data_IF_753969401612
#
_entry.id   IF_753969401612
#
_cell.length_a   1.000
_cell.length_b   1.000
_cell.length_c   1.000
_cell.angle_alpha   90.00
_cell.angle_beta   90.00
_cell.angle_gamma   90.00
#
_symmetry.space_group_name_H-M   'P 1'
#
loop_
_entity.id
_entity.type
_entity.pdbx_description
1 polymer ?
#
# COMPACT_ATOMS: atom_id res chain seq x y z
N UNK A 1 -4.08 -16.29 -22.35
CA UNK A 1 -4.42 -15.76 -20.63
C UNK A 1 -4.52 -14.09 -20.22
N UNK A 2 -5.59 -13.98 -19.70
CA UNK A 2 -5.88 -12.80 -18.98
C UNK A 2 -5.98 -12.87 -17.49
N UNK A 3 -5.13 -12.27 -17.12
CA UNK A 3 -4.84 -12.58 -15.47
C UNK A 3 -4.91 -11.28 -15.01
N UNK A 4 -5.82 -11.26 -13.69
CA UNK A 4 -5.53 -10.20 -13.01
C UNK A 4 -4.61 -10.28 -11.49
N UNK A 5 -3.98 -9.31 -11.22
CA UNK A 5 -3.84 -9.30 -10.28
C UNK A 5 -4.26 -7.75 -9.40
N UNK A 6 -4.31 -8.40 -7.94
CA UNK A 6 -4.49 -7.32 -6.77
C UNK A 6 -3.85 -7.02 -6.06
N UNK A 7 -3.24 -5.58 -5.65
CA UNK A 7 -2.67 -5.46 -4.90
C UNK A 7 -3.10 -4.39 -3.61
N UNK A 8 -3.01 -4.63 -2.72
CA UNK A 8 -3.63 -4.53 -1.38
C UNK A 8 -2.59 -3.87 -0.70
N UNK A 9 -2.59 -2.23 -0.83
CA UNK A 9 -2.34 -2.02 0.68
C UNK A 9 -3.01 -2.42 2.13
N UNK A 10 -2.37 -2.31 3.06
CA UNK A 10 -2.96 -2.56 4.35
C UNK A 10 -3.67 -1.77 5.35
N UNK A 11 -2.73 -0.63 6.46
CA UNK A 11 -2.60 -0.04 6.69
C UNK A 11 -3.80 1.15 6.77
N UNK A 12 -4.02 1.71 5.48
CA UNK A 12 -5.14 2.88 5.65
C UNK A 12 -6.29 2.59 4.60
N UNK A 13 -6.18 1.03 3.87
CA UNK A 13 -6.89 0.51 3.45
C UNK A 13 -8.20 -0.83 3.85
N UNK A 14 -7.25 -1.86 4.17
CA UNK A 14 -7.91 -3.37 4.66
C UNK A 14 -8.31 -3.06 6.19
N UNK A 15 -7.19 -2.30 6.80
CA UNK A 15 -6.92 -2.19 8.26
C UNK A 15 -7.77 -0.63 8.88
N UNK A 16 -8.08 -0.04 8.33
CA UNK A 16 -8.90 1.56 8.37
C UNK A 16 -10.26 1.43 9.34
N UNK A 17 -11.00 0.22 8.89
CA UNK A 17 -12.38 0.00 9.66
C UNK A 17 -12.24 -0.91 10.67
N UNK A 18 -11.26 -1.52 10.93
CA UNK A 18 -10.50 -1.84 12.35
C UNK A 18 -9.94 -1.37 13.46
N UNK A 19 -9.64 0.26 13.22
CA UNK A 19 -9.01 1.29 14.07
C UNK A 19 -10.25 1.41 15.41
N UNK A 20 -11.38 1.33 15.00
CA UNK A 20 -12.84 1.47 15.91
C UNK A 20 -13.01 0.15 16.71
N UNK A 21 -12.43 -1.07 16.32
CA UNK A 21 -12.57 -2.35 16.91
C UNK A 21 -11.58 -2.26 18.24
N UNK A 22 -12.43 -3.09 19.49
CA UNK A 22 -11.59 -3.34 20.60
C UNK A 22 -10.77 -4.50 20.29
N UNK A 23 -10.02 -4.62 21.15
CA UNK A 23 -9.48 -5.80 21.52
C UNK A 23 -10.20 -7.47 21.37
N UNK A 24 -10.98 -7.25 22.25
CA UNK A 24 -11.90 -8.87 22.06
C UNK A 24 -12.19 -8.24 20.59
N UNK A 25 -12.89 -8.00 19.97
CA UNK A 25 -13.06 -7.69 18.57
C UNK A 25 -12.13 -8.09 18.16
N UNK A 26 -10.81 -7.63 17.57
CA UNK A 26 -10.04 -7.89 16.82
C UNK A 26 -9.08 -9.54 17.40
N UNK A 27 -9.33 -10.06 18.05
CA UNK A 27 -8.68 -11.26 18.86
C UNK A 27 -9.06 -11.80 17.72
N UNK A 28 -10.76 -12.13 16.74
CA UNK A 28 -11.00 -12.92 15.99
C UNK A 28 -10.67 -12.26 14.57
N UNK A 29 -9.86 -12.81 13.71
CA UNK A 29 -9.43 -12.48 12.67
C UNK A 29 -11.02 -12.21 11.47
N UNK A 30 -12.01 -12.92 12.08
CA UNK A 30 -12.84 -12.70 11.19
C UNK A 30 -13.42 -11.53 10.70
N UNK A 31 -13.13 -10.32 11.79
CA UNK A 31 -13.34 -8.85 11.29
C UNK A 31 -12.32 -7.99 9.83
N UNK A 32 -11.43 -8.93 10.01
CA UNK A 32 -11.10 -8.42 7.99
C UNK A 32 -11.82 -8.60 7.52
N UNK A 33 -12.50 -9.70 7.06
CA UNK A 33 -13.32 -9.91 6.37
C UNK A 33 -14.95 -8.78 6.46
N UNK A 34 -15.25 -9.19 8.06
CA UNK A 34 -16.67 -8.07 7.61
C UNK A 34 -16.42 -6.76 7.87
N UNK A 35 -15.22 -6.31 8.20
CA UNK A 35 -15.23 -4.62 8.29
C UNK A 35 -15.36 -4.47 5.98
N UNK A 36 -14.53 -5.21 5.32
CA UNK A 36 -14.12 -4.95 4.08
C UNK A 36 -15.05 -5.28 3.08
N UNK A 37 -15.92 -5.94 3.89
CA UNK A 37 -17.04 -6.63 2.77
C UNK A 37 -17.37 -5.34 1.95
N UNK A 38 -17.14 -4.38 1.74
CA UNK A 38 -17.64 -3.07 0.55
C UNK A 38 -16.26 -3.19 -0.34
N UNK A 39 -15.19 -3.42 0.03
CA UNK A 39 -13.98 -4.08 -0.93
C UNK A 39 -14.11 -4.96 -1.35
N UNK A 40 -14.55 -6.48 -1.03
CA UNK A 40 -14.34 -7.65 -1.61
C UNK A 40 -15.74 -7.83 -2.12
N UNK A 41 -16.83 -7.18 -2.15
CA UNK A 41 -17.85 -7.00 -3.39
C UNK A 41 -17.64 -6.15 -4.11
N UNK A 42 -16.59 -5.04 -4.55
CA UNK A 42 -16.62 -4.55 -5.21
C UNK A 42 -15.45 -5.49 -6.07
N UNK A 43 -14.56 -5.61 -5.86
CA UNK A 43 -13.51 -7.09 -6.39
C UNK A 43 -14.18 -7.91 -6.91
N UNK A 44 -15.03 -8.74 -6.31
CA UNK A 44 -15.63 -9.85 -6.93
C UNK A 44 -16.69 -9.60 -8.05
N UNK A 45 -17.36 -8.45 -7.98
CA UNK A 45 -18.37 -7.80 -8.92
C UNK A 45 -17.22 -7.21 -9.86
N UNK A 46 -15.87 -6.71 -10.38
CA UNK A 46 -15.30 -6.18 -11.61
C UNK A 46 -14.61 -7.87 -11.97
N UNK A 47 -14.11 -9.04 -10.73
CA UNK A 47 -13.63 -9.93 -11.56
C UNK A 47 -14.58 -10.74 -12.58
N UNK A 48 -16.10 -11.12 -11.79
CA UNK A 48 -17.14 -11.15 -12.63
C UNK A 48 -17.86 -10.79 -13.63
N UNK A 49 -17.48 -9.28 -14.15
CA UNK A 49 -17.79 -8.64 -15.47
C UNK A 49 -16.56 -8.96 -16.36
N UNK A 50 -15.80 -9.30 -16.16
CA UNK A 50 -13.99 -9.45 -17.00
C UNK A 50 -13.50 -10.73 -17.30
N UNK A 51 -14.66 -11.98 -16.50
CA UNK A 51 -14.15 -12.95 -17.08
C UNK A 51 -12.48 -13.41 -17.23
N UNK A 52 -11.66 -12.98 -15.88
CA UNK A 52 -10.40 -13.48 -15.85
C UNK A 52 -10.04 -15.04 -15.54
N UNK A 53 -8.83 -14.98 -16.84
CA UNK A 53 -8.77 -16.81 -16.72
C UNK A 53 -7.84 -17.34 -14.92
N UNK A 54 -7.79 -16.63 -14.30
CA UNK A 54 -6.62 -16.45 -13.24
C UNK A 54 -6.47 -15.33 -12.35
N UNK A 55 -7.12 -14.96 -11.22
CA UNK A 55 -7.10 -13.93 -10.39
C UNK A 55 -5.84 -14.63 -9.34
N UNK A 56 -5.18 -13.53 -8.96
CA UNK A 56 -4.01 -13.23 -8.12
C UNK A 56 -4.11 -12.21 -7.21
N UNK A 57 -3.49 -12.69 -5.71
CA UNK A 57 -4.26 -11.16 -4.77
C UNK A 57 -2.81 -11.05 -3.70
N UNK A 58 -2.15 -10.01 -3.94
CA UNK A 58 -1.03 -9.88 -3.50
C UNK A 58 -1.09 -8.22 -2.54
N UNK A 59 0.62 -7.94 -1.94
CA UNK A 59 0.62 -6.93 -1.12
C UNK A 59 1.13 -5.53 -2.04
N UNK A 60 0.37 -4.49 -1.69
CA UNK A 60 0.60 -3.29 -2.07
C UNK A 60 1.24 -2.42 -0.79
N UNK A 61 1.84 -2.84 0.30
CA UNK A 61 2.02 -2.45 1.81
C UNK A 61 3.25 -2.45 1.94
N UNK A 62 3.51 -1.14 2.58
CA UNK A 62 5.12 -1.18 3.14
C UNK A 62 5.48 -1.97 4.02
N UNK A 63 4.53 -2.53 4.21
CA UNK A 63 4.90 -3.79 5.79
C UNK A 63 6.10 -5.03 4.95
N UNK A 64 7.44 -4.97 5.66
CA UNK A 64 8.24 -5.58 4.88
C UNK A 64 8.47 -7.10 5.78
N UNK A 65 8.29 -7.02 6.76
CA UNK A 65 9.19 -7.79 7.71
C UNK A 65 8.18 -8.06 8.73
N UNK A 66 8.56 -9.09 9.69
CA UNK A 66 8.07 -9.22 10.90
C UNK A 66 8.08 -8.05 11.81
N UNK A 67 9.36 -6.99 11.83
CA UNK A 67 9.11 -6.02 12.96
C UNK A 67 8.30 -4.56 12.61
N UNK A 68 8.34 -4.70 11.56
CA UNK A 68 7.91 -3.52 11.05
C UNK A 68 5.78 -4.16 11.00
N UNK A 69 5.57 -5.26 10.48
CA UNK A 69 4.27 -5.94 10.53
C UNK A 69 3.64 -5.95 12.30
N UNK A 70 4.37 -6.29 13.03
CA UNK A 70 4.23 -5.87 14.46
C UNK A 70 4.54 -4.97 15.07
N UNK A 71 5.05 -3.94 14.16
CA UNK A 71 5.51 -2.55 14.70
C UNK A 71 4.08 -1.38 15.87
N UNK A 72 4.84 -1.21 17.15
CA UNK A 72 3.99 -0.89 18.26
C UNK A 72 2.97 0.05 17.82
N UNK A 73 3.28 1.40 17.01
CA UNK A 73 2.32 2.25 16.76
C UNK A 73 1.01 1.91 16.20
N UNK A 74 0.78 0.94 15.84
CA UNK A 74 -0.54 0.25 15.11
C UNK A 74 -0.68 -0.83 15.56
N UNK A 75 -0.82 -1.46 16.49
CA UNK A 75 -1.36 -2.94 17.03
C UNK A 75 -2.34 -3.51 16.49
N UNK A 76 -3.25 -2.98 15.67
CA UNK A 76 -4.31 -3.40 14.61
C UNK A 76 -4.49 -4.87 14.13
N UNK A 77 -3.31 -5.00 13.61
CA UNK A 77 -3.32 -6.39 13.10
C UNK A 77 -1.75 -6.96 12.30
N UNK A 78 -1.45 -8.36 12.44
CA UNK A 78 -0.58 -8.40 11.26
C UNK A 78 -1.25 -8.40 9.76
N UNK A 79 -0.37 -8.66 8.99
CA UNK A 79 -0.72 -9.07 7.42
C UNK A 79 -0.58 -10.60 7.29
N UNK A 80 -0.23 -11.07 7.99
CA UNK A 80 -0.24 -12.92 7.76
C UNK A 80 -1.86 -13.30 7.35
N UNK A 81 -2.69 -13.04 8.82
CA UNK A 81 -4.44 -13.59 8.15
C UNK A 81 -4.77 -12.66 6.89
N UNK A 82 -4.30 -11.79 6.05
CA UNK A 82 -5.57 -10.93 5.41
C UNK A 82 -5.10 -11.81 4.01
N UNK A 83 -3.92 -12.18 3.06
CA UNK A 83 -4.29 -12.62 1.82
C UNK A 83 -4.88 -14.30 2.06
N UNK A 84 -4.33 -15.01 3.06
CA UNK A 84 -5.46 -16.69 3.12
C UNK A 84 -6.70 -16.33 3.26
N UNK A 85 -7.07 -15.01 4.30
CA UNK A 85 -8.17 -14.78 4.63
C UNK A 85 -9.28 -14.09 3.39
N UNK A 86 -8.31 -13.48 2.47
CA UNK A 86 -9.06 -12.88 1.36
C UNK A 86 -9.40 -13.83 0.32
N UNK A 87 -8.13 -14.68 -0.29
CA UNK A 87 -8.15 -15.68 -1.02
C UNK A 87 -9.07 -16.72 -0.61
N UNK A 88 -9.37 -16.97 0.34
CA UNK A 88 -10.72 -18.35 0.97
C UNK A 88 -12.08 -17.63 0.17
N UNK A 89 -12.21 -16.31 1.15
CA UNK A 89 -13.74 -15.64 0.91
C UNK A 89 -13.48 -15.80 -0.73
N UNK A 90 -12.90 -15.29 -1.59
CA UNK A 90 -12.66 -14.78 -3.00
C UNK A 90 -12.93 -16.32 -3.72
N UNK A 91 -11.86 -17.00 -3.61
CA UNK A 91 -12.42 -18.65 -4.53
C UNK A 91 -13.29 -19.54 -4.10
N UNK A 92 -14.21 -19.07 -3.66
CA UNK A 92 -15.72 -19.71 -3.10
C UNK A 92 -16.51 -19.04 -4.24
N UNK A 93 -16.07 -18.17 -4.85
CA UNK A 93 -17.17 -17.00 -5.88
C UNK A 93 -16.52 -16.99 -7.36
N UNK A 94 -15.14 -17.10 -7.20
CA UNK A 94 -14.20 -16.83 -8.28
C UNK A 94 -13.44 -17.66 -8.31
N UNK A 95 -13.22 -19.06 -9.93
CA UNK A 95 -12.40 -19.94 -9.75
C UNK A 95 -10.70 -19.56 -9.91
N UNK A 96 -10.27 -20.38 -10.07
CA UNK A 96 -8.64 -20.09 -10.06
C UNK A 96 -8.22 -19.07 -9.48
N UNK A 97 -8.12 -18.45 -8.09
CA UNK A 97 -7.43 -17.77 -7.55
C UNK A 97 -6.50 -18.02 -6.86
N UNK A 98 -5.45 -17.30 -6.65
CA UNK A 98 -3.67 -17.78 -5.82
C UNK A 98 -3.83 -16.34 -5.06
N UNK A 99 -2.39 -16.52 -4.62
CA UNK A 99 -1.65 -16.26 -3.42
C UNK A 99 -0.07 -15.70 -4.61
N UNK A 100 -0.03 -14.01 -4.50
CA UNK A 100 1.30 -13.71 -4.61
C UNK A 100 1.95 -13.19 -3.60
N UNK A 101 2.52 -13.97 -2.31
CA UNK A 101 3.44 -13.74 -1.16
C UNK A 101 4.53 -12.76 -1.13
N UNK A 102 4.99 -12.43 -2.50
CA UNK A 102 6.35 -11.24 -2.70
C UNK A 102 5.81 -9.95 -1.80
N UNK A 103 7.01 -9.51 -1.03
CA UNK A 103 7.38 -8.25 -0.42
C UNK A 103 8.00 -7.52 -0.66
N UNK A 104 8.26 -6.42 0.06
CA UNK A 104 9.42 -5.50 -0.81
C UNK A 104 10.72 -6.02 -0.17
N UNK A 105 10.86 -6.67 1.19
CA UNK A 105 11.63 -7.37 1.79
C UNK A 105 12.59 -8.52 0.97
N UNK A 106 11.66 -9.24 0.00
CA UNK A 106 12.59 -10.21 -0.83
C UNK A 106 13.15 -9.44 -2.27
N UNK A 107 13.01 -7.89 -1.82
CA UNK A 107 13.73 -7.45 -3.18
C UNK A 107 15.22 -7.01 -2.42
N UNK A 108 15.14 -6.32 -1.04
CA UNK A 108 16.55 -5.61 -0.67
C UNK A 108 16.81 -6.54 0.55
N UNK A 109 16.06 -7.36 1.46
CA UNK A 109 16.38 -8.60 2.39
C UNK A 109 17.52 -9.74 1.39
N UNK A 110 18.72 -9.63 2.99
CA UNK A 110 19.50 -10.72 2.73
C UNK A 110 18.86 -11.57 3.95
N UNK A 111 19.48 -13.45 3.95
CA UNK A 111 19.82 -13.77 5.29
C UNK A 111 20.98 -13.86 5.30
N UNK A 112 20.96 -13.25 6.69
CA UNK A 112 22.10 -12.80 7.51
C UNK A 112 23.05 -13.97 8.11
N UNK A 113 23.64 -14.50 7.60
CA UNK A 113 24.28 -16.06 8.81
C UNK A 113 24.87 -15.73 9.92
N UNK A 114 25.32 -14.19 10.19
CA UNK A 114 25.78 -13.48 10.84
C UNK A 114 24.99 -12.59 11.46
N UNK A 115 24.82 -11.90 12.91
CA UNK A 115 24.08 -11.14 13.24
C UNK A 115 24.47 -9.85 13.07
N UNK A 116 26.08 -10.38 13.35
CA UNK A 116 26.81 -8.80 13.79
C UNK A 116 27.24 -7.95 12.33
N UNK A 117 27.48 -8.60 11.00
CA UNK A 117 27.91 -8.15 9.94
C UNK A 117 27.57 -8.63 8.85
N UNK A 118 27.15 -7.87 7.41
CA UNK A 118 27.05 -8.66 5.90
C UNK A 118 28.19 -9.40 5.88
N UNK A 119 28.04 -10.42 5.89
CA UNK A 119 28.92 -11.40 5.06
C UNK A 119 29.03 -11.96 3.69
N UNK A 120 30.21 -12.40 2.85
CA UNK A 120 30.26 -12.39 1.71
C UNK A 120 29.15 -14.19 1.72
N UNK A 121 28.73 -14.14 2.65
CA UNK A 121 27.63 -15.82 2.67
C UNK A 121 26.27 -15.18 2.38
N UNK A 122 26.39 -14.12 2.54
CA UNK A 122 25.01 -13.58 2.68
C UNK A 122 24.09 -13.69 1.42
N UNK A 123 22.96 -14.61 1.67
CA UNK A 123 21.83 -14.70 0.37
C UNK A 123 20.96 -13.79 -0.27
N UNK A 124 20.52 -13.42 -1.13
CA UNK A 124 19.72 -12.57 -1.24
C UNK A 124 18.31 -13.47 -1.42
N UNK A 125 17.24 -13.15 -0.44
CA UNK A 125 15.61 -13.81 -0.36
C UNK A 125 15.13 -14.00 -1.89
N UNK A 126 14.22 -15.16 -2.05
CA UNK A 126 13.64 -15.15 -3.18
C UNK A 126 12.19 -14.62 -2.87
N UNK A 127 11.58 -14.59 -3.96
CA UNK A 127 9.76 -14.01 -3.99
C UNK A 127 8.94 -15.23 -2.79
N UNK A 128 8.48 -14.51 -1.96
CA UNK A 128 7.94 -15.18 -0.84
C UNK A 128 8.64 -15.44 0.37
N UNK A 129 9.87 -15.30 0.38
CA UNK A 129 10.33 -15.78 1.83
C UNK A 129 9.98 -14.94 2.61
N UNK A 130 10.17 -13.71 2.77
CA UNK A 130 9.39 -12.46 3.54
C UNK A 130 8.20 -13.09 4.09
N UNK A 131 7.20 -13.18 3.47
CA UNK A 131 6.02 -13.88 3.91
C UNK A 131 6.15 -14.84 4.89
N UNK A 132 6.64 -16.13 4.24
CA UNK A 132 6.81 -17.26 5.04
C UNK A 132 7.40 -16.82 6.36
N UNK A 133 8.54 -16.34 6.69
CA UNK A 133 9.17 -15.91 7.59
C UNK A 133 7.95 -15.32 8.70
N UNK A 134 7.50 -14.31 7.89
CA UNK A 134 6.26 -13.52 9.24
C UNK A 134 5.13 -14.85 9.50
N UNK A 135 4.80 -15.67 8.47
CA UNK A 135 3.44 -16.72 9.02
C UNK A 135 4.40 -17.51 9.75
N UNK A 136 5.45 -17.68 9.75
CA UNK A 136 6.09 -18.67 10.74
C UNK A 136 6.26 -18.28 12.15
N UNK A 137 6.69 -16.53 12.01
CA UNK A 137 6.33 -15.70 13.53
C UNK A 137 5.17 -16.17 13.93
N UNK A 138 4.20 -15.04 12.95
CA UNK A 138 2.49 -15.39 13.70
C UNK A 138 1.97 -16.36 14.24
N UNK A 139 2.24 -17.76 13.56
CA UNK A 139 1.28 -18.95 13.78
C UNK A 139 2.20 -19.85 14.47
N UNK A 140 3.71 -19.63 13.99
CA UNK A 140 4.69 -20.96 14.29
C UNK A 140 5.68 -20.75 15.85
N UNK A 141 5.30 -19.56 16.69
CA UNK A 141 6.23 -19.05 17.49
C UNK A 141 7.63 -19.40 17.35
N UNK A 142 8.18 -19.31 16.10
CA UNK A 142 9.21 -18.99 15.73
C UNK A 142 10.13 -17.38 15.77
N UNK A 143 11.09 -17.45 16.16
CA UNK A 143 12.37 -16.11 16.46
C UNK A 143 12.54 -16.30 14.66
N UNK A 144 12.08 -15.21 14.54
CA UNK A 144 12.65 -13.88 12.84
C UNK A 144 14.05 -13.74 12.97
N UNK A 145 14.97 -13.75 12.35
CA UNK A 145 15.76 -12.86 11.95
C UNK A 145 15.27 -11.82 12.23
N UNK A 146 16.57 -10.65 12.83
CA UNK A 146 15.82 -9.39 12.59
C UNK A 146 16.57 -8.81 11.10
N UNK A 147 15.53 -8.20 10.61
CA UNK A 147 15.61 -7.60 8.97
C UNK A 147 16.18 -6.14 8.74
N UNK A 148 17.03 -5.82 8.22
CA UNK A 148 17.44 -4.54 7.78
C UNK A 148 16.89 -4.33 6.19
N UNK A 149 15.80 -3.52 6.29
CA UNK A 149 14.76 -3.93 4.84
C UNK A 149 15.20 -1.77 4.48
N UNK A 150 15.10 -1.93 3.06
CA UNK A 150 15.68 -0.65 2.32
C UNK A 150 13.58 0.07 2.67
N UNK A 151 13.29 0.98 3.56
CA UNK A 151 11.84 1.63 3.45
C UNK A 151 11.88 2.54 1.92
N UNK A 152 10.90 2.37 1.19
CA UNK A 152 10.40 3.01 -0.10
C UNK A 152 9.33 3.56 0.26
N UNK A 153 8.90 4.60 1.23
CA UNK A 153 8.15 5.22 1.56
C UNK A 153 6.81 5.84 0.06
N UNK A 154 7.41 5.84 -1.12
CA UNK A 154 6.39 5.75 -2.32
C UNK A 154 6.02 4.69 -2.83
N UNK A 155 6.42 3.68 -2.59
CA UNK A 155 5.93 2.12 -2.93
C UNK A 155 6.52 1.45 -4.30
N UNK A 156 7.02 2.57 -4.93
CA UNK A 156 7.45 2.56 -6.40
C UNK A 156 8.13 1.56 -6.57
N UNK A 157 9.11 0.96 -5.95
CA UNK A 157 9.96 0.08 -6.34
C UNK A 157 8.83 -1.43 -6.15
N UNK A 158 8.60 -1.51 -5.06
CA UNK A 158 7.45 -2.50 -4.73
C UNK A 158 6.67 -3.17 -6.07
N UNK A 159 6.00 -2.10 -6.38
CA UNK A 159 4.81 -1.96 -7.74
C UNK A 159 5.62 -2.36 -8.77
N UNK A 160 6.34 -1.54 -9.27
CA UNK A 160 7.34 -2.07 -10.14
C UNK A 160 7.68 -3.62 -10.29
N UNK A 161 8.29 -4.55 -8.80
CA UNK A 161 9.04 -5.35 -8.71
C UNK A 161 7.33 -6.64 -9.14
N UNK A 162 6.43 -5.81 -8.43
CA UNK A 162 4.87 -6.81 -8.67
C UNK A 162 4.62 -6.68 -9.81
N UNK A 163 4.78 -5.77 -11.07
CA UNK A 163 4.41 -5.45 -12.19
C UNK A 163 5.32 -6.49 -13.36
N UNK A 164 6.87 -6.85 -12.76
CA UNK A 164 7.61 -7.11 -13.79
C UNK A 164 7.78 -8.89 -13.67
N UNK A 165 7.68 -8.99 -12.15
CA UNK A 165 7.00 -10.27 -11.60
C UNK A 165 6.15 -11.02 -12.37
N UNK A 166 5.46 -10.08 -12.33
CA UNK A 166 3.82 -11.16 -13.05
C UNK A 166 4.15 -11.12 -14.59
N UNK A 167 5.13 -10.48 -15.06
CA UNK A 167 5.13 -10.58 -16.52
C UNK A 167 6.32 -10.86 -17.01
N UNK A 168 7.09 -11.86 -15.69
CA UNK A 168 8.09 -12.80 -15.91
C UNK A 168 7.35 -14.27 -16.07
N UNK A 169 6.40 -14.32 -15.13
CA UNK A 169 5.81 -15.73 -15.28
C UNK A 169 4.67 -15.54 -16.11
N UNK A 170 4.05 -14.46 -16.63
CA UNK A 170 2.99 -14.45 -17.83
C UNK A 170 3.59 -13.66 -19.04
N UNK A 171 4.27 -14.27 -19.76
CA UNK A 171 5.04 -13.22 -20.79
C UNK A 171 3.98 -13.17 -22.04
N UNK A 172 3.34 -14.40 -22.55
CA UNK A 172 2.50 -13.91 -23.15
C UNK A 172 0.92 -13.67 -22.97
N UNK A 173 0.78 -13.70 -21.40
CA UNK A 173 -0.73 -13.37 -20.95
C UNK A 173 -0.46 -12.03 -21.10
N UNK A 174 -2.13 -11.50 -21.22
CA UNK A 174 -2.88 -10.03 -20.79
C UNK A 174 -3.00 -10.25 -19.37
N UNK A 175 -2.50 -9.08 -19.18
CA UNK A 175 -2.28 -9.20 -17.13
C UNK A 175 -2.75 -7.25 -16.91
N UNK A 176 -4.38 -7.75 -16.41
CA UNK A 176 -4.62 -6.28 -15.43
C UNK A 176 -4.48 -6.36 -14.01
N UNK A 177 -3.58 -5.03 -13.50
CA UNK A 177 -3.40 -4.66 -11.77
C UNK A 177 -4.26 -4.14 -11.78
N UNK A 178 -4.71 -4.30 -10.33
CA UNK A 178 -5.28 -3.01 -9.50
C UNK A 178 -4.78 -3.46 -8.47
N UNK A 179 -4.27 -1.55 -7.84
CA UNK A 179 -3.53 -1.29 -7.10
C UNK A 179 -4.69 -0.72 -5.57
N UNK A 180 -4.65 -0.64 -5.13
CA UNK A 180 -5.38 -0.28 -3.96
C UNK A 180 -4.55 0.32 -2.77
N UNK A 181 -5.19 1.60 -2.69
CA UNK A 181 -4.26 2.32 -1.73
C UNK A 181 -4.77 3.91 -1.24
N UNK A 182 -4.76 4.09 -0.36
CA UNK A 182 -5.47 5.48 0.17
C UNK A 182 -4.26 6.75 0.42
N UNK A 183 -3.44 6.26 0.58
CA UNK A 183 -2.22 8.00 1.03
C UNK A 183 -2.20 8.12 -0.72
N UNK A 184 -2.33 9.74 -1.03
CA UNK A 184 -2.79 10.56 -2.07
C UNK A 184 -1.58 11.17 -2.77
N UNK A 185 -0.59 10.93 -2.19
CA UNK A 185 0.68 11.25 -2.38
C UNK A 185 1.10 9.81 -3.16
N UNK A 186 1.44 9.14 -2.84
CA UNK A 186 1.60 7.58 -3.02
C UNK A 186 0.88 7.98 -4.78
N UNK A 187 -0.43 7.57 -4.65
CA UNK A 187 -1.42 7.69 -5.96
C UNK A 187 -0.51 8.44 -6.97
N UNK A 188 -0.20 9.68 -6.46
CA UNK A 188 -0.01 10.77 -7.09
C UNK A 188 1.52 10.47 -7.83
N UNK A 189 2.35 10.28 -6.78
CA UNK A 189 3.84 9.78 -7.31
C UNK A 189 3.74 8.60 -8.48
N UNK A 190 2.76 7.53 -8.17
CA UNK A 190 3.20 6.51 -8.71
C UNK A 190 2.05 6.79 -10.48
N UNK A 191 0.88 7.25 -10.51
CA UNK A 191 -0.03 8.15 -11.44
C UNK A 191 1.26 9.05 -12.17
N UNK A 192 1.51 9.86 -11.90
CA UNK A 192 2.90 10.60 -12.43
C UNK A 192 3.91 9.83 -13.12
N UNK A 193 4.76 8.92 -12.75
CA UNK A 193 5.62 8.37 -12.64
C UNK A 193 5.94 7.60 -14.41
N UNK A 194 4.61 6.24 -13.75
CA UNK A 194 4.30 5.57 -14.66
C UNK A 194 3.56 6.00 -15.85
N UNK A 195 2.54 7.43 -15.88
CA UNK A 195 1.76 8.00 -16.67
C UNK A 195 3.12 8.39 -17.68
N UNK A 196 4.55 9.22 -17.03
CA UNK A 196 5.08 9.86 -17.86
C UNK A 196 6.42 9.21 -18.22
N UNK A 197 6.40 7.45 -17.69
CA UNK A 197 7.54 6.88 -17.92
C UNK A 197 6.52 5.54 -18.92
N UNK A 198 5.52 5.26 -19.75
CA UNK A 198 4.74 3.89 -19.82
C UNK A 198 5.54 2.86 -20.09
N UNK A 199 7.23 3.10 -20.80
CA UNK A 199 7.79 1.94 -20.95
C UNK A 199 8.73 1.54 -19.87
N UNK A 200 8.42 1.95 -19.00
CA UNK A 200 8.69 1.12 -17.41
C UNK A 200 7.91 0.54 -17.06
N UNK A 201 6.90 0.19 -17.75
CA UNK A 201 5.47 -0.95 -17.07
C UNK A 201 6.02 -2.19 -18.75
N UNK A 202 5.96 -3.20 -18.53
CA UNK A 202 5.69 -4.17 -19.36
C UNK A 202 4.45 -3.99 -20.42
N UNK A 203 4.75 -4.12 -21.55
CA UNK A 203 4.12 -4.06 -22.37
C UNK A 203 2.70 -4.75 -22.76
N UNK A 204 2.97 -6.16 -21.75
CA UNK A 204 1.73 -6.97 -21.60
C UNK A 204 0.64 -6.82 -20.39
N UNK A 205 1.20 -5.84 -19.34
CA UNK A 205 0.36 -5.65 -18.18
C UNK A 205 -0.50 -4.27 -18.46
N UNK A 206 -1.54 -3.81 -17.98
CA UNK A 206 -2.16 -2.35 -17.68
C UNK A 206 -2.09 -2.62 -16.13
N UNK A 207 -2.08 -1.02 -15.54
CA UNK A 207 -2.17 -0.71 -14.27
C UNK A 207 -3.40 0.05 -13.60
N UNK A 208 -4.24 -0.29 -13.03
CA UNK A 208 -5.37 0.91 -12.65
C UNK A 208 -4.76 1.07 -10.92
N UNK A 209 -4.24 2.25 -11.28
CA UNK A 209 -4.19 2.63 -9.90
C UNK A 209 -5.90 3.27 -9.31
N UNK A 210 -5.59 2.55 -7.88
CA UNK A 210 -7.39 2.90 -7.11
C UNK A 210 -7.31 3.02 -6.01
N UNK A 211 -7.46 4.94 -5.92
CA UNK A 211 -7.80 5.49 -4.10
C UNK A 211 -8.85 4.46 -2.99
N UNK A 212 -8.11 4.20 -2.60
CA UNK A 212 -9.21 3.14 -1.52
C UNK A 212 -8.95 3.76 -0.27
N UNK A 213 -9.75 4.09 0.51
CA UNK A 213 -9.53 4.82 2.36
C UNK A 213 -10.28 3.69 3.08
N UNK A 214 -10.80 2.60 3.00
CA UNK A 214 -11.38 1.51 3.67
C UNK A 214 -12.88 2.17 3.51
N UNK A 215 -13.54 2.85 3.17
CA UNK A 215 -14.80 3.46 2.41
C UNK A 215 -15.26 3.71 1.56
N UNK A 216 -14.29 4.62 0.79
CA UNK A 216 -14.36 5.45 -0.31
C UNK A 216 -13.44 5.13 -1.54
N UNK A 217 -14.16 4.62 -2.79
CA UNK A 217 -13.19 4.69 -4.04
C UNK A 217 -13.19 5.88 -4.73
N UNK A 218 -12.38 6.19 -5.20
CA UNK A 218 -11.67 7.37 -5.70
C UNK A 218 -11.47 6.99 -7.18
N UNK A 219 -11.15 8.72 -7.71
CA UNK A 219 -11.78 8.12 -9.42
C UNK A 219 -9.65 7.30 -10.24
N UNK A 220 -10.53 5.83 -10.53
CA UNK A 220 -9.51 4.91 -10.97
C UNK A 220 -8.37 5.82 -11.95
N UNK A 221 -7.14 5.75 -11.86
CA UNK A 221 -6.17 6.53 -12.93
C UNK A 221 -5.89 5.18 -13.50
N UNK A 222 -5.93 4.40 -15.36
CA UNK A 222 -5.40 3.46 -15.84
C UNK A 222 -4.00 3.47 -16.54
N UNK A 223 -3.12 3.39 -17.07
CA UNK A 223 -2.12 3.31 -17.63
C UNK A 223 -1.37 2.00 -18.31
N UNK A 224 -1.41 2.18 -19.13
CA UNK A 224 -0.85 0.83 -20.27
C UNK A 224 0.78 1.05 -20.23
N UNK A 225 1.23 -0.06 -20.08
CA UNK A 225 2.66 -0.62 -20.31
C UNK A 225 3.10 -0.59 -21.72
N UNK A 226 4.33 -0.14 -22.16
CA UNK A 226 4.60 0.09 -23.47
C UNK A 226 6.25 -0.13 -23.63
N UNK A 227 7.15 -0.93 -22.50
CA UNK A 227 7.91 -1.05 -22.13
C UNK A 227 8.41 -3.14 -22.13
N UNK A 228 9.44 -3.34 -22.41
CA UNK A 228 9.69 -4.70 -22.35
C UNK A 228 9.60 -5.47 -21.05
N UNK A 229 9.53 -6.80 -20.55
CA UNK A 229 9.85 -6.88 -19.23
C UNK A 229 11.61 -7.03 -18.56
N UNK A 230 11.35 -6.43 -17.60
CA UNK A 230 12.70 -6.49 -17.02
C UNK A 230 12.35 -8.07 -16.40
N UNK A 231 12.99 -9.19 -16.44
CA UNK A 231 13.35 -10.38 -16.09
C UNK A 231 14.40 -10.28 -14.67
N UNK A 232 15.04 -8.93 -14.87
CA UNK A 232 16.25 -9.11 -13.35
C UNK A 232 15.64 -7.69 -12.41
N UNK A 233 14.49 -7.76 -12.67
CA UNK A 233 13.83 -6.59 -11.79
C UNK A 233 14.51 -5.89 -9.96
N UNK A 234 14.43 -7.69 -9.51
CA UNK A 234 15.25 -7.01 -8.16
C UNK A 234 16.83 -6.91 -7.87
N UNK A 235 17.11 -7.47 -9.08
CA UNK A 235 18.73 -6.69 -9.44
C UNK A 235 18.31 -4.85 -9.84
N UNK A 236 17.42 -4.46 -10.64
CA UNK A 236 17.39 -3.47 -11.11
C UNK A 236 16.99 -2.03 -10.34
N UNK A 237 16.29 -2.87 -8.86
CA UNK A 237 15.90 -1.87 -7.73
C UNK A 237 16.94 -1.97 -6.97
N UNK A 238 17.97 -3.14 -6.87
CA UNK A 238 18.72 -2.48 -5.74
C UNK A 238 20.10 -1.83 -6.19
N UNK A 239 20.22 -2.28 -7.45
CA UNK A 239 21.35 -1.39 -7.92
C UNK A 239 21.00 0.68 -8.10
N UNK A 240 19.55 0.61 -8.52
CA UNK A 240 19.24 2.13 -8.33
C UNK A 240 19.14 2.37 -7.21
N UNK A 241 18.86 2.00 -6.07
CA UNK A 241 18.62 1.89 -4.44
C UNK A 241 19.88 2.35 -3.70
N UNK A 242 21.03 1.82 -4.12
CA UNK A 242 22.83 2.30 -4.63
C UNK A 242 23.16 4.09 -4.29
N UNK A 243 21.86 4.75 -4.52
CA UNK A 243 22.28 6.36 -4.63
C UNK A 243 22.67 6.51 -6.23
N UNK A 244 23.61 5.67 -7.04
CA UNK A 244 23.92 6.39 -8.26
C UNK A 244 23.13 6.85 -9.17
N UNK A 245 22.98 8.12 -9.18
CA UNK A 245 22.28 9.11 -9.80
C UNK A 245 21.83 8.55 -10.94
N UNK A 246 20.37 8.66 -10.92
CA UNK A 246 19.71 8.31 -12.81
C UNK A 246 19.43 9.78 -13.07
N UNK A 247 20.21 10.25 -14.26
CA UNK A 247 19.92 11.76 -14.26
C UNK A 247 18.99 12.22 -15.59
N UNK A 248 19.27 11.09 -16.32
CA UNK A 248 17.77 11.16 -17.49
C UNK A 248 17.02 9.17 -17.66
N UNK A 249 16.17 9.76 -18.73
CA UNK A 249 15.56 8.27 -19.08
C UNK A 249 16.56 7.46 -19.52
N UNK A 250 17.51 8.04 -20.46
CA UNK A 250 18.55 7.29 -21.30
C UNK A 250 19.18 6.62 -20.73
N UNK A 251 19.58 7.44 -19.73
CA UNK A 251 20.33 6.86 -18.46
C UNK A 251 20.06 6.12 -17.61
N UNK A 252 18.74 5.44 -17.50
CA UNK A 252 17.37 5.01 -16.49
C UNK A 252 18.18 3.75 -17.23
N UNK A 253 17.54 3.76 -18.80
CA UNK A 253 17.48 2.65 -19.45
C UNK A 253 18.81 2.00 -20.04
N UNK A 254 20.17 2.70 -20.14
CA UNK A 254 21.62 2.62 -20.37
C UNK A 254 22.11 1.68 -18.89
N UNK A 255 21.45 1.90 -17.56
CA UNK A 255 21.34 1.47 -16.59
C UNK A 255 21.16 0.15 -16.06
N UNK A 256 19.88 -0.05 -16.42
CA UNK A 256 19.06 -1.29 -16.85
C UNK A 256 19.50 -1.98 -18.02
N UNK A 257 20.11 -1.70 -19.35
CA UNK A 257 20.63 -3.01 -20.06
C UNK A 257 21.94 -3.22 -19.37
N UNK A 258 22.88 -2.29 -18.55
CA UNK A 258 24.15 -2.56 -17.70
C UNK A 258 23.67 -3.60 -16.67
N UNK A 259 22.52 -3.73 -16.20
CA UNK A 259 21.90 -4.39 -15.19
C UNK A 259 21.66 -5.36 -15.17
N UNK A 260 21.08 -5.36 -16.48
CA UNK A 260 20.73 -7.03 -17.24
C UNK A 260 21.79 -7.85 -17.83
N UNK A 261 23.02 -7.01 -18.05
CA UNK A 261 24.02 -7.37 -18.73
C UNK A 261 24.57 -7.79 -17.45
N UNK A 262 24.99 -7.16 -16.45
CA UNK A 262 25.93 -8.16 -14.87
C UNK A 262 24.97 -8.74 -14.51
N UNK A 263 23.37 -9.11 -14.68
CA UNK A 263 22.96 -10.31 -13.74
C UNK A 263 23.39 -11.35 -14.41
N UNK A 264 23.36 -11.86 -15.78
CA UNK A 264 23.94 -12.83 -16.68
C UNK A 264 25.62 -12.69 -16.30
N UNK A 265 26.21 -12.10 -15.98
CA UNK A 265 27.65 -12.62 -15.55
C UNK A 265 28.17 -12.68 -13.56
N UNK A 266 26.61 -12.90 -12.80
CA UNK A 266 27.40 -12.87 -11.26
C UNK A 266 27.66 -13.88 -11.15
N UNK A 267 28.12 -14.85 -10.53
CA UNK A 267 27.57 -16.41 -10.37
C UNK A 267 27.62 -15.99 -8.16
N UNK A 268 28.08 -15.18 -7.55
CA UNK A 268 28.13 -14.61 -6.56
C UNK A 268 28.55 -13.26 -5.94
N UNK A 269 28.32 -12.60 -4.63
CA UNK A 269 27.98 -11.66 -4.50
C UNK A 269 29.14 -10.79 -4.24
N UNK A 270 30.29 -11.69 -4.16
CA UNK A 270 31.84 -10.72 -3.16
C UNK A 270 32.23 -9.68 -4.83
N UNK A 271 31.81 -10.27 -5.86
CA UNK A 271 32.29 -9.03 -7.51
C UNK A 271 31.38 -7.76 -6.93
N UNK A 272 30.11 -7.74 -6.39
CA UNK A 272 29.49 -6.35 -6.32
C UNK A 272 29.74 -5.10 -6.19
N UNK A 273 31.02 -5.75 -4.27
CA UNK A 273 31.00 -4.16 -3.74
C UNK A 273 32.20 -4.03 -4.29
N UNK A 274 33.10 -4.70 -5.27
CA UNK A 274 34.39 -3.62 -6.22
C UNK A 274 34.61 -3.41 -7.48
N UNK A 275 33.11 -3.86 -8.06
CA UNK A 275 32.82 -2.71 -9.47
C UNK A 275 33.07 -1.87 -9.78
N UNK A 276 34.20 -1.17 -9.76
CA UNK A 276 34.34 0.41 -10.47
C UNK A 276 34.02 0.26 -11.38
N UNK A 277 34.35 1.57 -12.40
CA UNK A 277 33.79 2.15 -13.60
C UNK A 277 34.36 1.05 -14.82
N UNK A 278 36.02 1.19 -14.35
CA UNK A 278 36.41 0.21 -15.41
C UNK A 278 36.28 -1.15 -15.77
N UNK A 279 35.52 -1.62 -14.73
CA UNK A 279 35.35 -3.37 -14.57
C UNK A 279 33.67 -3.60 -15.18
N UNK A 280 33.44 -2.58 -15.05
CA UNK A 280 31.75 -2.01 -15.84
C UNK A 280 32.12 -1.74 -17.42
N UNK A 281 33.16 -1.93 -17.92
CA UNK A 281 33.43 -1.49 -19.44
C UNK A 281 34.01 -2.55 -19.86
N UNK A 282 35.08 -3.45 -18.83
CA UNK A 282 35.23 -4.81 -19.65
C UNK A 282 33.78 -6.07 -20.18
N UNK A 283 32.63 -5.73 -18.73
CA UNK A 283 31.68 -6.47 -19.29
C UNK A 283 31.00 -5.91 -20.66
N UNK A 284 31.22 -5.26 -21.15
CA UNK A 284 30.40 -4.63 -22.05
C UNK A 284 31.37 -5.17 -23.57
N UNK A 285 32.64 -5.64 -23.31
CA UNK A 285 32.97 -6.13 -24.52
C UNK A 285 33.21 -7.74 -24.54
N UNK A 286 32.63 -8.12 -23.80
CA UNK A 286 32.34 -9.79 -23.41
C UNK A 286 30.68 -10.13 -23.79
N UNK A 287 30.99 -10.46 -25.70
CA UNK A 287 29.23 -10.95 -25.76
C UNK A 287 29.89 -12.00 -26.50
N UNK A 288 29.62 -13.13 -25.32
CA UNK A 288 29.20 -14.49 -26.04
C UNK A 288 28.55 -15.67 -25.00
N UNK A 289 27.38 -16.22 -25.60
CA UNK A 289 26.36 -17.21 -25.39
C UNK A 289 26.33 -17.23 -24.16
N UNK A 290 24.49 -17.02 -24.00
CA UNK A 290 23.56 -16.76 -22.83
C UNK A 290 23.23 -17.88 -22.26
N UNK A 291 23.49 -18.77 -20.98
CA UNK A 291 22.68 -19.43 -20.57
C UNK A 291 21.62 -19.39 -19.91
N UNK A 292 20.46 -20.13 -19.93
CA UNK A 292 18.74 -20.08 -19.81
C UNK A 292 18.42 -20.02 -18.54
N UNK A 293 17.73 -19.58 -18.05
CA UNK A 293 16.71 -19.20 -16.77
C UNK A 293 16.98 -19.94 -15.96
N UNK A 294 17.29 -20.01 -14.85
CA UNK A 294 16.69 -21.04 -13.53
C UNK A 294 17.24 -20.22 -12.32
N UNK A 295 16.31 -18.86 -12.01
CA UNK A 295 16.16 -18.42 -10.63
C UNK A 295 15.22 -17.82 -10.31
N UNK A 296 13.96 -17.66 -11.45
CA UNK A 296 12.88 -17.20 -10.71
C UNK A 296 11.91 -18.39 -10.64
N UNK A 297 12.25 -19.03 -9.29
CA UNK A 297 11.37 -20.23 -8.57
C UNK A 297 10.24 -19.39 -8.63
N UNK A 298 8.98 -20.18 -8.86
CA UNK A 298 7.73 -20.16 -8.21
C UNK A 298 8.00 -20.06 -6.69
N UNK A 299 7.27 -19.10 -6.12
CA UNK A 299 6.62 -18.90 -4.99
C UNK A 299 6.23 -20.43 -4.63
N UNK A 300 6.55 -20.94 -3.91
CA UNK A 300 6.17 -22.54 -3.59
C UNK A 300 4.47 -22.47 -2.85
N UNK A 301 3.84 -21.48 -2.76
CA UNK A 301 2.57 -21.46 -2.28
C UNK A 301 2.00 -20.56 -2.82
N UNK A 302 0.74 -20.85 -3.46
CA UNK A 302 0.15 -20.50 -4.77
C UNK A 302 -1.69 -20.49 -4.01
N UNK A 303 -1.51 -20.74 -3.28
CA UNK A 303 -3.20 -21.34 -2.85
C UNK A 303 -2.91 -21.30 -0.61
N UNK A 304 -3.95 -21.01 -0.38
CA UNK A 304 -4.25 -20.98 1.01
C UNK A 304 -4.59 -22.29 1.84
N UNK A 305 -4.38 -23.22 0.87
CA UNK A 305 -4.92 -24.79 1.04
C UNK A 305 -3.05 -25.30 1.53
N UNK A 306 -2.29 -25.03 0.63
CA UNK A 306 -0.80 -25.19 0.40
C UNK A 306 -0.28 -24.58 1.78
N UNK A 307 -0.57 -23.27 2.15
CA UNK A 307 -0.07 -23.26 3.45
C UNK A 307 -0.63 -23.62 4.83
N UNK A 308 -1.88 -24.17 4.59
CA UNK A 308 -2.14 -25.06 5.54
C UNK A 308 -1.65 -26.76 5.55
N UNK A 309 -1.38 -26.66 4.43
CA UNK A 309 -0.42 -28.20 4.22
C UNK A 309 1.04 -28.38 4.85
N UNK A 310 1.38 -27.39 4.83
CA UNK A 310 2.86 -26.99 5.30
C UNK A 310 2.73 -26.52 6.60
N UNK A 311 1.73 -26.06 7.61
CA UNK A 311 1.66 -26.04 8.56
C UNK A 311 2.30 -24.90 8.80
N UNK A 312 2.28 -23.89 7.97
CA UNK A 312 2.11 -22.70 7.94
C UNK A 312 0.77 -21.68 8.46
N UNK A 313 -0.45 -22.12 8.07
CA UNK A 313 -0.96 -21.09 8.47
C UNK A 313 -2.30 -22.77 9.77
N UNK A 314 -3.05 -22.05 10.49
CA UNK A 314 -3.58 -23.04 11.56
C UNK A 314 -5.12 -23.45 10.95
N UNK A 315 -5.26 -24.52 11.08
CA UNK A 315 -6.67 -25.16 10.57
C UNK A 315 -8.10 -24.46 11.09
N UNK A 316 -7.67 -23.65 12.21
CA UNK A 316 -9.11 -22.63 12.87
C UNK A 316 -9.65 -21.47 11.61
N UNK A 317 -8.22 -21.03 10.78
CA UNK A 317 -8.14 -20.08 9.94
C UNK A 317 -9.50 -21.04 8.66
N UNK A 318 -9.05 -21.92 8.71
CA UNK A 318 -9.37 -22.68 7.88
C UNK A 318 -11.33 -23.51 7.79
N UNK A 319 -11.70 -22.66 9.02
CA UNK A 319 -13.20 -23.26 9.24
C UNK A 319 -13.89 -21.80 9.18
N UNK A 320 -13.37 -20.84 9.21
CA UNK A 320 -13.76 -19.34 9.28
C UNK A 320 -15.02 -18.93 8.52
N UNK A 321 -14.70 -19.28 7.25
CA UNK A 321 -15.36 -19.06 6.23
C UNK A 321 -16.54 -19.59 5.98
N UNK A 322 -17.31 -20.68 6.57
CA UNK A 322 -18.40 -21.81 6.56
C UNK A 322 -19.50 -21.22 6.98
N UNK A 323 -19.69 -20.60 7.58
CA UNK A 323 -21.06 -19.73 8.17
C UNK A 323 -21.87 -18.54 7.48
N UNK A 324 -22.51 -18.44 6.41
CA UNK A 324 -23.29 -17.70 6.71
C UNK A 324 -24.08 -16.76 7.51
N UNK A 325 -24.45 -17.76 8.41
CA UNK A 325 -25.06 -17.30 9.81
C UNK A 325 -23.88 -16.44 10.97
N UNK A 326 -22.34 -16.89 10.76
CA UNK A 326 -21.85 -15.86 11.79
C UNK A 326 -21.67 -14.51 11.01
N UNK A 327 -21.36 -14.62 9.62
CA UNK A 327 -20.95 -13.33 9.51
C UNK A 327 -22.16 -12.69 9.11
N UNK A 328 -23.45 -12.66 9.41
CA UNK A 328 -24.55 -11.71 9.29
C UNK A 328 -24.95 -11.44 10.80
N UNK A 329 -24.77 -12.28 11.52
CA UNK A 329 -24.76 -11.91 13.08
C UNK A 329 -24.01 -11.17 13.35
N UNK A 330 -22.02 -12.01 13.03
CA UNK A 330 -21.49 -10.53 13.17
C UNK A 330 -21.17 -9.08 12.69
N UNK A 331 -21.96 -9.05 11.82
CA UNK A 331 -22.36 -7.45 11.04
C UNK A 331 -23.32 -6.91 12.28
N UNK A 332 -24.04 -8.25 12.20
CA UNK A 332 -25.35 -6.97 12.86
C UNK A 332 -24.80 -6.91 14.51
N UNK A 333 -23.48 -7.40 15.00
CA UNK A 333 -23.25 -7.23 16.02
C UNK A 333 -22.38 -5.81 16.56
N UNK A 334 -21.43 -5.80 14.88
CA UNK A 334 -20.50 -4.96 14.92
C UNK A 334 -21.19 -3.45 14.68
N UNK A 335 -22.08 -3.67 13.84
CA UNK A 335 -23.29 -2.35 13.77
C UNK A 335 -23.99 -2.07 14.54
N UNK A 336 -24.15 -2.90 15.59
CA UNK A 336 -24.88 -2.27 16.86
C UNK A 336 -24.70 -1.96 17.99
N UNK A 337 -23.74 -0.66 18.16
CA UNK A 337 -23.82 -0.38 18.83
C UNK A 337 -23.69 1.76 18.41
N UNK A 338 -24.84 1.93 18.67
CA UNK A 338 -24.89 2.99 18.53
C UNK A 338 -25.83 4.14 17.34
N UNK A 339 -27.22 4.62 17.77
CA UNK A 339 -27.33 5.59 16.72
C UNK A 339 -26.59 6.60 16.17
N UNK A 340 -25.68 6.76 14.83
CA UNK A 340 -25.03 7.66 14.41
C UNK A 340 -25.43 9.13 14.71
N UNK A 341 -24.75 9.76 15.47
CA UNK A 341 -25.01 10.51 15.10
C UNK A 341 -24.17 11.47 14.51
N UNK A 342 -25.17 12.88 13.58
CA UNK A 342 -24.97 13.58 12.83
C UNK A 342 -23.78 14.24 13.07
N UNK A 343 -22.83 15.45 12.15
CA UNK A 343 -21.91 16.33 12.44
C UNK A 343 -22.95 17.69 13.13
N UNK A 344 -23.78 17.86 13.32
CA UNK A 344 -25.13 18.84 13.69
C UNK A 344 -25.17 18.49 15.04
N UNK A 345 -24.84 17.35 15.73
CA UNK A 345 -25.57 16.41 16.87
C UNK A 345 -24.47 16.46 17.84
N UNK A 346 -23.14 16.94 17.53
CA UNK A 346 -21.73 17.25 18.46
C UNK A 346 -22.20 18.11 18.85
N UNK A 347 -21.41 18.61 19.98
CA UNK A 347 -21.39 19.98 20.88
C UNK A 347 -20.80 20.58 20.31
N UNK A 348 -20.79 22.12 19.82
CA UNK A 348 -19.83 23.26 19.37
C UNK A 348 -18.49 23.06 19.84
N UNK A 349 -18.34 23.07 21.60
CA UNK A 349 -17.26 22.60 21.83
C UNK A 349 -16.28 21.74 21.52
N UNK A 350 -16.94 20.55 21.56
CA UNK A 350 -16.03 19.23 20.83
C UNK A 350 -15.69 19.69 19.39
N UNK A 351 -16.39 20.37 18.48
CA UNK A 351 -15.58 20.48 17.12
C UNK A 351 -14.77 21.20 17.31
N UNK A 352 -14.59 22.43 18.00
CA UNK A 352 -13.65 23.58 18.28
C UNK A 352 -12.32 22.95 18.84
N UNK A 353 -12.24 21.53 19.64
CA UNK A 353 -11.45 21.03 20.48
C UNK A 353 -10.90 20.25 19.61
N UNK A 354 -11.43 19.15 18.65
CA UNK A 354 -10.85 18.77 17.85
C UNK A 354 -10.11 19.68 16.31
N UNK A 355 -10.81 20.86 15.96
CA UNK A 355 -9.69 21.57 15.20
C UNK A 355 -8.98 22.32 16.16
N UNK A 356 -8.66 22.29 17.27
CA UNK A 356 -7.61 22.91 18.05
C UNK A 356 -6.57 21.54 18.33
N UNK A 357 -7.02 20.31 18.71
CA UNK A 357 -6.18 19.50 18.22
C UNK A 357 -5.43 18.72 17.07
N UNK A 358 -6.03 18.94 15.89
CA UNK A 358 -5.75 19.00 14.04
C UNK A 358 -4.76 20.27 13.96
N UNK A 359 -4.38 21.07 14.56
CA UNK A 359 -3.79 22.57 14.31
C UNK A 359 -2.73 22.09 15.33
N UNK A 360 -2.83 21.49 16.53
CA UNK A 360 -1.41 21.21 17.19
C UNK A 360 -0.56 20.30 16.39
N UNK A 361 -1.48 19.20 16.46
CA UNK A 361 -0.50 17.61 15.17
C UNK A 361 0.08 18.21 13.78
N UNK A 362 -0.87 19.39 13.46
CA UNK A 362 -0.04 20.10 12.05
C UNK A 362 1.14 21.08 12.44
N UNK A 363 0.89 21.48 13.37
CA UNK A 363 2.32 22.23 14.10
C UNK A 363 3.73 21.56 14.57
N UNK A 364 3.24 20.42 15.55
CA UNK A 364 3.91 19.32 15.87
C UNK A 364 4.69 18.42 14.84
N UNK A 365 3.86 18.17 13.81
CA UNK A 365 4.54 17.67 12.28
C UNK A 365 5.30 18.92 11.72
N UNK A 366 5.03 19.48 11.37
CA UNK A 366 6.11 20.87 10.89
C UNK A 366 6.81 21.42 11.70
N UNK A 367 7.28 21.21 12.74
CA UNK A 367 8.19 21.47 14.27
C UNK A 367 9.19 20.22 14.14
N UNK A 368 8.44 19.64 13.52
CA UNK A 368 9.44 17.99 13.70
C UNK A 368 9.25 17.30 14.98
N UNK A 369 8.51 17.59 15.60
CA UNK A 369 8.51 17.36 17.47
C UNK A 369 8.06 16.07 17.40
N UNK A 370 6.94 15.59 16.38
CA UNK A 370 6.80 14.45 16.49
C UNK A 370 6.22 14.64 14.59
N UNK A 371 6.72 12.21 14.73
CA UNK A 371 6.67 12.04 13.27
C UNK A 371 5.26 10.99 12.93
N UNK A 372 4.32 11.49 13.63
CA UNK A 372 2.89 10.78 13.17
C UNK A 372 2.64 10.44 11.70
N UNK A 373 2.99 11.33 10.76
CA UNK A 373 2.71 11.16 9.42
C UNK A 373 4.13 10.57 8.73
N UNK A 374 5.21 10.94 9.13
CA UNK A 374 6.56 10.22 8.14
C UNK A 374 7.49 11.44 8.06
N UNK A 375 8.93 11.71 7.78
CA UNK A 375 9.60 12.79 7.64
C UNK A 375 9.11 13.03 6.30
N UNK A 376 9.20 14.86 6.40
CA UNK A 376 9.09 15.53 5.80
C UNK A 376 10.04 15.38 4.35
N UNK A 377 9.74 14.86 3.22
CA UNK A 377 10.62 14.74 2.30
C UNK A 377 10.90 16.19 1.36
N UNK A 378 12.18 15.64 0.64
CA UNK A 378 13.04 16.97 0.05
C UNK A 378 11.60 17.72 -0.76
N UNK A 379 10.43 17.03 -0.87
CA UNK A 379 9.53 17.77 -2.17
C UNK A 379 8.32 18.15 -0.79
N UNK A 380 7.79 17.83 -0.13
CA UNK A 380 6.76 18.20 0.86
C UNK A 380 7.72 19.33 1.93
N UNK A 381 9.04 19.61 1.68
CA UNK A 381 9.53 20.99 2.12
C UNK A 381 9.18 22.40 1.22
N UNK A 382 8.76 21.69 -0.12
CA UNK A 382 8.54 22.84 -0.88
C UNK A 382 6.90 23.36 -0.92
N UNK A 383 6.08 22.93 -0.82
CA UNK A 383 4.79 22.45 -0.78
C UNK A 383 4.07 23.26 0.61
N UNK A 384 4.73 22.67 1.51
CA UNK A 384 4.06 22.97 2.91
C UNK A 384 4.69 23.58 4.30
N UNK A 385 5.06 25.49 3.57
CA UNK A 385 5.49 26.22 4.49
C UNK A 385 4.77 26.84 5.42
N UNK A 386 5.41 28.32 5.63
CA UNK A 386 4.30 28.59 6.81
C UNK A 386 2.94 29.32 6.57
N UNK A 387 2.99 29.57 5.18
CA UNK A 387 1.50 29.85 4.82
C UNK A 387 -0.10 28.43 4.65
N UNK A 388 0.56 27.57 5.44
CA UNK A 388 0.33 26.51 5.50
C UNK A 388 -0.33 26.09 7.15
N UNK A 389 0.66 26.59 7.54
CA UNK A 389 0.66 27.18 9.34
C UNK A 389 -0.33 28.50 9.56
N UNK A 390 -0.08 29.27 9.05
CA UNK A 390 -0.96 30.83 9.03
C UNK A 390 -2.30 30.23 8.67
N UNK A 391 -2.69 28.99 7.87
CA UNK A 391 -4.12 29.13 7.28
C UNK A 391 -4.52 28.21 8.15
N UNK A 392 -4.12 27.35 9.24
CA UNK A 392 -4.58 25.94 10.27
C UNK A 392 -4.86 27.20 11.33
N UNK A 393 -3.98 28.11 11.81
CA UNK A 393 -3.93 29.28 12.57
C UNK A 393 -5.60 30.09 12.56
N UNK A 394 -5.62 30.33 11.58
CA UNK A 394 -6.31 31.35 10.81
C UNK A 394 -7.74 30.67 10.95
N UNK A 395 -8.05 28.89 10.55
CA UNK A 395 -9.57 28.30 11.20
C UNK A 395 -9.40 27.92 12.57
N UNK A 396 -8.88 27.90 13.54
CA UNK A 396 -8.78 27.84 14.40
C UNK A 396 -9.34 29.08 15.17
N UNK A 397 -8.60 30.44 14.91
CA UNK A 397 -9.62 31.53 15.47
C UNK A 397 -10.67 31.92 14.89
N UNK A 398 -10.69 31.88 13.85
CA UNK A 398 -12.18 31.46 12.83
C UNK A 398 -13.45 31.02 13.62
N UNK A 399 -13.30 29.70 14.09
CA UNK A 399 -13.78 28.75 14.90
C UNK A 399 -14.13 28.68 15.63
N UNK A 400 -13.39 29.71 16.91
CA UNK A 400 -13.09 29.88 18.42
C UNK A 400 -13.88 31.56 18.41
N UNK A 401 -14.30 32.15 17.10
CA UNK A 401 -15.11 33.61 17.43
C UNK A 401 -15.95 33.65 18.30
N UNK A 402 -16.60 34.78 19.00
CA UNK A 402 -17.71 34.94 19.22
C UNK A 402 -18.91 34.86 18.15
N UNK A 403 -18.55 35.62 16.88
CA UNK A 403 -19.18 35.29 15.42
C UNK A 403 -19.71 33.64 15.18
N UNK A 404 -18.83 32.72 15.26
CA UNK A 404 -19.31 31.60 15.33
C UNK A 404 -19.80 30.80 16.79
N UNK A 405 -21.28 31.26 16.78
CA UNK A 405 -22.03 30.64 18.15
C UNK A 405 -22.93 29.40 17.80
N UNK A 406 -22.59 28.54 16.48
CA UNK A 406 -23.49 27.76 16.70
C UNK A 406 -22.61 26.21 15.64
N UNK A 407 -22.99 25.50 15.53
CA UNK A 407 -22.75 24.31 15.31
C UNK A 407 -22.40 24.07 13.73
N UNK A 408 -23.52 24.78 13.00
CA UNK A 408 -23.86 24.98 11.62
C UNK A 408 -22.83 26.36 10.85
N UNK A 409 -22.59 27.24 12.06
CA UNK A 409 -21.66 28.34 11.72
C UNK A 409 -20.14 27.79 11.41
N UNK A 410 -19.68 26.85 12.64
CA UNK A 410 -18.50 26.31 12.63
C UNK A 410 -17.94 24.92 11.27
N UNK A 411 -19.54 24.35 10.77
CA UNK A 411 -19.08 23.69 9.69
C UNK A 411 -18.77 24.25 8.39
N UNK A 412 -19.67 25.53 8.22
CA UNK A 412 -19.60 26.55 7.44
C UNK A 412 -18.19 26.42 6.81
N UNK A 413 -17.42 26.88 8.16
CA UNK A 413 -16.32 27.84 7.89
C UNK A 413 -15.42 26.39 7.64
N UNK A 414 -15.01 25.13 8.30
CA UNK A 414 -14.58 24.23 8.02
C UNK A 414 -15.01 23.72 6.89
N UNK A 415 -16.07 23.79 5.88
CA UNK A 415 -16.49 23.31 4.54
C UNK A 415 -15.73 24.48 3.53
N UNK A 416 -15.80 25.15 3.77
CA UNK A 416 -15.09 26.38 2.93
C UNK A 416 -13.58 26.05 3.21
N UNK A 417 -12.88 25.71 3.85
CA UNK A 417 -11.54 25.61 3.90
C UNK A 417 -11.33 23.98 2.96
N UNK A 418 -12.35 23.13 3.45
CA UNK A 418 -12.18 21.45 2.90
C UNK A 418 -12.66 21.90 1.26
N UNK A 419 -13.15 22.74 0.61
CA UNK A 419 -13.45 22.70 -0.55
C UNK A 419 -12.78 24.03 -1.70
N UNK A 420 -12.40 24.58 -0.88
CA UNK A 420 -11.51 25.81 -1.76
C UNK A 420 -10.12 25.41 -2.25
N UNK A 421 -10.18 25.68 -3.05
CA UNK A 421 -8.92 25.24 -4.59
C UNK A 421 -7.25 24.60 -3.99
N UNK A 422 -7.20 25.85 -3.21
CA UNK A 422 -5.52 25.70 -2.28
C UNK A 422 -5.75 25.00 -1.06
N UNK A 423 -6.71 25.02 -0.56
CA UNK A 423 -7.37 24.08 0.89
C UNK A 423 -7.99 22.58 0.63
N UNK A 424 -8.17 22.28 -0.37
CA UNK A 424 -9.28 21.54 -0.63
C UNK A 424 -8.66 19.73 0.23
N UNK A 425 -9.27 18.95 1.24
CA UNK A 425 -8.95 17.58 0.69
C UNK A 425 -7.83 17.11 0.34
N UNK A 426 -7.20 16.17 -0.09
CA UNK A 426 -5.87 15.90 -0.78
C UNK A 426 -5.20 16.87 -1.16
N UNK A 427 -5.15 18.23 -1.59
CA UNK A 427 -4.25 18.96 -1.85
C UNK A 427 -3.30 20.24 -0.78
N UNK A 428 -3.86 19.96 0.66
CA UNK A 428 -3.21 20.61 1.77
C UNK A 428 -3.30 19.32 3.01
N UNK A 429 -2.09 19.53 3.33
CA UNK A 429 -1.76 18.41 4.48
C UNK A 429 -2.29 18.77 5.73
N UNK A 430 -2.95 20.10 6.39
CA UNK A 430 -3.62 20.14 7.48
C UNK A 430 -5.19 19.71 7.13
N UNK A 431 -5.69 19.56 6.27
CA UNK A 431 -7.00 19.22 5.65
C UNK A 431 -6.83 17.89 6.12
N UNK A 432 -5.93 17.00 5.91
CA UNK A 432 -5.77 15.49 6.10
C UNK A 432 -5.69 15.39 7.97
N UNK A 433 -5.07 16.56 8.62
CA UNK A 433 -5.31 16.88 10.10
C UNK A 433 -6.63 16.74 10.79
N UNK A 434 -7.02 17.79 9.79
CA UNK A 434 -8.74 18.22 10.03
C UNK A 434 -9.61 17.42 10.01
N UNK A 435 -9.34 16.34 9.16
CA UNK A 435 -10.35 15.34 8.98
C UNK A 435 -10.35 14.01 9.85
N UNK A 436 -8.79 13.73 9.94
CA UNK A 436 -8.55 12.34 11.16
C UNK A 436 -9.54 12.97 12.61
N UNK A 437 -9.12 14.15 13.33
CA UNK A 437 -9.85 14.59 14.38
C UNK A 437 -11.47 14.88 14.33
N UNK A 438 -11.61 14.97 13.01
CA UNK A 438 -13.39 15.16 12.90
C UNK A 438 -13.94 13.95 12.84
N UNK A 439 -13.19 12.62 12.64
CA UNK A 439 -13.66 11.56 12.10
C UNK A 439 -13.56 10.89 13.42
N UNK A 440 -13.09 11.28 14.49
CA UNK A 440 -12.51 11.22 15.83
C UNK A 440 -14.22 11.18 16.52
N UNK A 441 -14.72 12.65 16.30
CA UNK A 441 -15.96 12.76 17.11
C UNK A 441 -17.55 12.20 16.41
N UNK A 442 -17.46 11.24 15.61
CA UNK A 442 -18.82 10.92 14.53
C UNK A 442 -17.97 9.92 13.90
N UNK A 443 -18.83 8.84 14.16
CA UNK A 443 -18.67 7.67 12.84
C UNK A 443 -19.09 8.08 11.60
N UNK A 444 -17.95 8.98 11.08
CA UNK A 444 -17.98 10.03 9.94
C UNK A 444 -18.25 8.84 8.46
N UNK A 445 -19.80 8.84 7.53
CA UNK A 445 -19.86 8.60 6.63
C UNK A 445 -18.69 9.91 5.60
N UNK A 446 -17.93 10.03 4.74
CA UNK A 446 -17.31 10.86 4.08
C UNK A 446 -18.24 11.74 3.35
N UNK A 447 -19.49 10.66 2.87
CA UNK A 447 -20.38 11.82 1.81
C UNK A 447 -21.19 12.73 2.58
N UNK A 448 -21.19 12.52 3.82
CA UNK A 448 -22.06 13.49 4.98
C UNK A 448 -21.20 15.08 4.71
N UNK A 449 -20.64 15.01 4.68
CA UNK A 449 -19.64 16.39 4.49
C UNK A 449 -19.93 17.29 2.90
N UNK A 450 -20.13 16.23 2.01
CA UNK A 450 -20.19 16.91 0.62
C UNK A 450 -21.74 16.57 0.42
N UNK A 451 -22.17 18.25 0.34
CA UNK A 451 -24.14 18.07 -0.02
C UNK A 451 -24.00 17.56 -1.77
N UNK A 452 -24.78 16.23 -1.68
CA UNK A 452 -24.95 15.59 -2.89
C UNK A 452 -25.17 16.33 -4.30
N UNK A 453 -25.75 17.76 -4.00
CA UNK A 453 -25.79 18.72 -5.19
C UNK A 453 -24.84 19.48 -5.32
N UNK A 454 -23.83 19.91 -4.84
CA UNK A 454 -22.48 20.55 -4.53
C UNK A 454 -21.88 19.73 -5.34
N UNK A 455 -21.22 17.81 -4.92
CA UNK A 455 -21.23 17.03 -6.07
C UNK A 455 -21.19 17.31 -7.39
N UNK A 456 -22.39 17.01 -7.58
CA UNK A 456 -23.30 17.07 -9.03
C UNK A 456 -22.98 18.24 -9.60
N UNK A 457 -22.78 19.28 -9.18
CA UNK A 457 -22.53 20.54 -10.22
C UNK A 457 -20.95 20.45 -10.47
N UNK A 458 -20.28 20.17 -9.66
CA UNK A 458 -19.14 19.63 -9.77
C UNK A 458 -18.33 19.24 -10.75
N UNK A 459 -18.98 17.92 -11.20
CA UNK A 459 -18.91 16.98 -12.12
C UNK A 459 -19.45 17.26 -13.24
N UNK A 460 -20.89 18.76 -13.38
CA UNK A 460 -21.51 19.27 -14.55
C UNK A 460 -20.74 20.08 -14.83
N UNK A 461 -19.83 20.80 -14.57
CA UNK A 461 -18.98 21.95 -14.66
C UNK A 461 -17.97 21.68 -15.36
N UNK A 462 -17.18 20.53 -15.82
CA UNK A 462 -15.60 20.13 -16.39
C UNK A 462 -16.68 19.43 -17.01
#
# INVERSE_FOLDING_TARGET
>A
MHIKLILLDLDGCIFHAGRSLNESQRSNPNWIIGTNLPLLSHIIADLKHTNYDKVILGYGTNRQDHNIDQGQLYPISSLAPVLPLFHRYISKKIANTHIEPFLMADIFGVYKIDKRNRTENDQFKTAGDSYKAILQHHYGNKVTPQESTISDSTKLSLIYAQLHRAASLHPQDTISVDFYEDNHDILTEMGNFFGRYPEMLPKNVEINIIPYNGTFFGKKQTIKGTGTIDHAYPWTLRYLATGKTVENLSDFNAKLQIAHQAWNYAPSLSGLKNYNSEQIHTLQNATATLPAQSALTNAAYTTSEQLVAEGLLPKSLQQITDSKATTTTLMQSLFKTGPGRTLEQIPLNNLREAVGKAVTKYEEWYQKINDHRGRAGLFTRLRHGQTGQNRAQRLRANINSDAVDSIGGALTVIKDLLTADKTRFHRHSFASFLMDELSELVFLNPEDLYDQASVKAIYQAN
#
